data_IF_628637050771
#
_entry.id   IF_628637050771
#
_cell.length_a   1.000
_cell.length_b   1.000
_cell.length_c   1.000
_cell.angle_alpha   90.00
_cell.angle_beta   90.00
_cell.angle_gamma   90.00
#
_symmetry.space_group_name_H-M   'P 1'
#
loop_
_entity.id
_entity.type
_entity.pdbx_description
1 polymer ?
#
# COMPACT_ATOMS: atom_id res chain seq x y z
N UNK A 1 -13.44 -5.70 -17.91
CA UNK A 1 -11.14 -5.75 -17.72
C UNK A 1 -10.47 -6.01 -16.61
N UNK A 2 -9.05 -6.87 -16.84
CA UNK A 2 -8.68 -7.07 -15.65
C UNK A 2 -7.58 -5.95 -15.40
N UNK A 3 -8.21 -5.12 -14.68
CA UNK A 3 -7.27 -3.53 -14.50
C UNK A 3 -6.38 -4.22 -13.91
N UNK A 4 -4.51 -3.80 -14.44
CA UNK A 4 -3.67 -4.43 -14.62
C UNK A 4 -2.71 -3.20 -14.08
N UNK A 5 -1.50 -3.04 -13.00
CA UNK A 5 -0.37 -1.73 -13.05
C UNK A 5 0.37 -2.23 -13.76
N UNK A 6 0.79 -0.95 -14.65
CA UNK A 6 1.63 -0.91 -15.97
C UNK A 6 3.00 -1.53 -15.65
N UNK A 7 3.58 -2.72 -16.41
CA UNK A 7 4.64 -2.56 -16.17
C UNK A 7 4.55 -4.22 -15.10
N UNK A 8 3.47 -4.56 -15.01
CA UNK A 8 3.64 -5.37 -13.65
C UNK A 8 3.29 -6.85 -14.54
N UNK A 9 4.15 -8.10 -14.78
CA UNK A 9 3.77 -9.32 -14.97
C UNK A 9 2.30 -10.00 -14.52
N UNK A 10 2.14 -11.13 -15.36
CA UNK A 10 0.59 -11.14 -15.19
C UNK A 10 0.38 -12.16 -13.85
N UNK A 11 1.77 -12.64 -13.35
CA UNK A 11 2.15 -13.93 -12.54
C UNK A 11 2.32 -13.02 -10.86
N UNK A 12 3.07 -11.96 -11.28
CA UNK A 12 3.21 -11.42 -9.88
C UNK A 12 2.35 -10.83 -8.96
N UNK A 13 3.12 -11.45 -7.93
CA UNK A 13 2.39 -11.53 -6.26
C UNK A 13 2.71 -10.12 -6.14
N UNK A 14 2.10 -9.47 -5.28
CA UNK A 14 2.13 -8.79 -3.96
C UNK A 14 3.07 -8.32 -3.56
N UNK A 15 3.53 -9.33 -2.95
CA UNK A 15 4.49 -9.40 -2.40
C UNK A 15 5.80 -9.16 -3.21
N UNK A 16 6.12 -9.59 -4.61
CA UNK A 16 6.64 -9.44 -5.27
C UNK A 16 6.96 -7.75 -5.55
N UNK A 17 5.80 -7.68 -5.98
CA UNK A 17 5.36 -6.11 -6.33
C UNK A 17 6.11 -5.04 -5.13
N UNK A 18 6.35 -5.38 -4.28
CA UNK A 18 6.43 -4.61 -2.44
C UNK A 18 7.74 -4.53 -2.28
N UNK A 19 8.18 -5.92 -2.94
CA UNK A 19 9.77 -6.07 -2.89
C UNK A 19 10.25 -4.98 -3.84
N UNK A 20 10.20 -4.38 -5.15
CA UNK A 20 10.89 -3.89 -6.20
C UNK A 20 10.99 -2.22 -5.44
N UNK A 21 11.55 -1.32 -6.45
CA UNK A 21 11.29 -0.24 -6.46
C UNK A 21 9.94 0.50 -6.65
N UNK A 22 9.42 1.24 -5.89
CA UNK A 22 9.56 2.23 -4.86
C UNK A 22 10.00 1.81 -3.62
N UNK A 23 9.81 0.64 -3.00
CA UNK A 23 9.12 -0.06 -1.78
C UNK A 23 10.42 -0.63 -1.38
N UNK A 24 10.54 -0.27 0.48
CA UNK A 24 11.79 -0.64 1.09
C UNK A 24 10.98 -1.71 1.81
N UNK A 25 10.99 -2.77 2.33
CA UNK A 25 10.52 -3.32 3.16
C UNK A 25 11.42 -2.95 4.47
N UNK A 26 10.07 -2.72 5.56
CA UNK A 26 10.37 -2.08 6.71
C UNK A 26 10.45 -3.52 8.09
N UNK A 27 9.61 -4.72 7.60
CA UNK A 27 9.40 -5.70 8.30
C UNK A 27 8.70 -7.10 7.59
N UNK A 28 9.02 -8.33 7.78
CA UNK A 28 8.39 -9.00 6.73
C UNK A 28 8.78 -10.46 7.60
N UNK A 29 7.77 -11.46 7.41
CA UNK A 29 7.56 -12.95 8.63
C UNK A 29 6.85 -13.35 7.07
N UNK A 30 6.34 -15.01 7.84
CA UNK A 30 5.89 -16.13 7.17
C UNK A 30 4.50 -15.25 6.52
N UNK A 31 3.59 -15.06 7.27
CA UNK A 31 2.20 -14.26 7.07
C UNK A 31 1.63 -12.72 6.89
N UNK A 32 3.37 -11.61 6.83
CA UNK A 32 3.18 -10.56 6.86
C UNK A 32 4.16 -9.72 6.60
N UNK A 33 4.14 -8.86 5.55
CA UNK A 33 4.75 -7.86 4.93
C UNK A 33 4.37 -6.64 4.70
N UNK A 34 5.57 -5.46 5.56
CA UNK A 34 5.64 -4.39 6.09
C UNK A 34 6.64 -3.63 4.88
N UNK A 35 5.75 -3.49 3.89
CA UNK A 35 6.70 -2.29 2.75
C UNK A 35 6.77 -0.49 3.37
N UNK A 36 7.72 0.06 3.19
CA UNK A 36 7.19 1.47 2.94
C UNK A 36 8.22 2.18 1.92
N UNK A 37 7.29 3.02 1.55
CA UNK A 37 7.77 3.80 0.78
C UNK A 37 7.91 5.84 1.28
N UNK A 38 8.81 6.17 0.85
CA UNK A 38 9.30 7.77 0.95
C UNK A 38 9.27 8.86 -0.25
N UNK A 39 8.71 9.62 0.28
CA UNK A 39 8.38 10.81 -1.37
C UNK A 39 7.41 11.99 -0.83
N UNK A 40 7.61 13.12 -1.31
CA UNK A 40 6.28 13.99 -1.34
C UNK A 40 5.19 13.44 -1.64
N UNK A 41 4.15 14.37 -1.59
CA UNK A 41 3.04 14.23 -1.85
C UNK A 41 3.05 14.25 -3.46
N UNK A 42 2.66 13.81 -4.37
CA UNK A 42 2.52 13.15 -5.60
C UNK A 42 4.00 13.22 -6.76
N UNK A 43 4.58 13.01 -6.01
CA UNK A 43 6.40 12.92 -6.66
C UNK A 43 6.49 11.42 -6.72
N UNK A 44 6.97 11.20 -7.75
CA UNK A 44 7.75 9.91 -7.82
C UNK A 44 8.81 9.71 -6.19
N UNK A 45 8.57 8.48 -6.02
CA UNK A 45 9.21 7.83 -4.77
C UNK A 45 10.45 7.38 -4.65
N UNK A 46 11.32 7.30 -3.53
CA UNK A 46 12.32 6.90 -3.48
C UNK A 46 12.15 5.84 -2.31
N UNK A 47 13.28 4.71 -2.95
CA UNK A 47 13.96 3.34 -2.40
C UNK A 47 14.85 3.84 -1.56
N UNK A 48 14.81 3.63 0.30
CA UNK A 48 15.32 3.48 1.13
C UNK A 48 16.68 2.08 1.05
N UNK A 49 17.63 2.62 1.80
CA UNK A 49 18.46 1.85 2.35
C UNK A 49 18.58 0.96 3.73
N UNK A 50 17.23 0.53 3.64
CA UNK A 50 16.73 -0.65 4.59
C UNK A 50 16.05 0.38 5.50
N UNK A 51 15.36 -0.33 6.82
CA UNK A 51 14.44 0.29 7.54
C UNK A 51 14.87 0.98 8.71
N UNK A 52 16.36 1.46 8.55
CA UNK A 52 16.60 2.38 9.73
C UNK A 52 16.67 3.59 9.43
N UNK A 53 17.21 3.60 7.68
CA UNK A 53 16.96 4.80 6.90
C UNK A 53 15.10 5.24 6.50
N UNK A 54 14.32 4.38 6.63
CA UNK A 54 13.51 4.83 6.71
C UNK A 54 12.47 5.35 7.88
N UNK A 55 12.97 4.47 9.07
CA UNK A 55 12.63 5.47 10.32
C UNK A 55 12.82 7.00 10.51
N UNK A 56 14.63 7.11 10.53
CA UNK A 56 15.47 7.97 9.95
C UNK A 56 15.07 8.98 9.18
N UNK A 57 13.87 9.09 8.42
CA UNK A 57 13.76 9.71 7.45
C UNK A 57 13.18 11.04 8.07
N UNK A 58 14.19 12.12 7.63
CA UNK A 58 13.49 13.50 8.50
C UNK A 58 13.68 14.72 7.25
N UNK A 59 13.24 14.33 5.72
CA UNK A 59 13.34 15.49 4.72
C UNK A 59 12.19 16.17 4.80
N UNK A 60 12.32 17.29 4.96
CA UNK A 60 11.13 18.40 4.86
C UNK A 60 10.38 18.02 3.33
N UNK A 61 9.04 18.96 4.01
CA UNK A 61 8.15 18.27 2.72
C UNK A 61 7.87 16.64 2.38
N UNK A 62 8.01 16.08 2.58
CA UNK A 62 8.01 14.18 2.74
C UNK A 62 7.38 14.22 3.46
N UNK A 63 6.58 12.65 2.90
CA UNK A 63 5.48 11.57 3.93
C UNK A 63 6.38 10.51 3.93
N UNK A 64 6.21 9.80 4.75
CA UNK A 64 6.05 8.15 4.82
C UNK A 64 5.06 7.89 5.04
N UNK A 65 4.88 6.33 3.93
CA UNK A 65 4.05 5.27 3.95
C UNK A 65 4.08 4.18 4.20
N UNK A 66 3.62 3.81 5.14
CA UNK A 66 3.57 1.97 5.48
C UNK A 66 2.16 1.17 4.47
N UNK A 67 2.27 0.71 4.14
CA UNK A 67 1.65 -0.71 4.00
C UNK A 67 1.49 -1.94 4.89
N UNK A 68 0.61 -2.09 5.68
CA UNK A 68 0.75 -3.48 5.97
C UNK A 68 0.16 -4.70 5.94
N UNK A 69 0.56 -5.37 4.86
CA UNK A 69 -0.56 -6.42 4.45
C UNK A 69 -0.17 -7.98 5.77
N UNK A 70 -0.93 -8.23 6.10
CA UNK A 70 -1.42 -9.67 6.80
C UNK A 70 -1.96 -10.97 6.25
N UNK A 71 -1.81 -11.96 6.61
CA UNK A 71 -2.88 -12.80 6.07
C UNK A 71 -3.36 -13.84 7.41
N UNK A 72 -4.40 -14.35 7.52
CA UNK A 72 -5.20 -14.32 9.15
C UNK A 72 -5.69 -15.65 8.41
N UNK A 73 -5.42 -16.74 8.74
CA UNK A 73 -6.44 -17.86 8.33
C UNK A 73 -7.34 -18.04 9.39
N UNK A 74 -8.58 -18.00 8.50
CA UNK A 74 -10.00 -18.22 9.24
C UNK A 74 -10.65 -19.52 9.77
N UNK A 75 -9.41 -20.90 9.23
CA UNK A 75 -10.67 -22.08 9.73
C UNK A 75 -10.86 -22.26 7.62
N UNK A 76 -11.23 -23.63 7.68
CA UNK A 76 -11.92 -24.08 6.52
C UNK A 76 -10.89 -24.12 4.95
N UNK A 77 -9.69 -23.92 5.41
CA UNK A 77 -9.04 -23.56 4.17
C UNK A 77 -8.58 -22.42 3.46
N UNK A 78 -9.88 -21.43 4.43
CA UNK A 78 -9.56 -20.11 4.04
C UNK A 78 -8.89 -19.21 4.18
N UNK A 79 -8.69 -18.17 3.83
CA UNK A 79 -7.27 -17.14 4.13
C UNK A 79 -8.14 -15.65 4.26
N UNK A 80 -7.81 -14.51 5.14
CA UNK A 80 -8.28 -13.37 4.63
C UNK A 80 -7.08 -12.05 4.80
N UNK A 81 -6.84 -12.01 3.86
CA UNK A 81 -6.17 -10.36 3.56
C UNK A 81 -6.42 -9.33 4.19
N UNK A 82 -5.76 -8.50 5.54
CA UNK A 82 -6.07 -7.61 6.04
C UNK A 82 -4.18 -6.67 5.49
N UNK A 83 -5.19 -5.33 5.17
CA UNK A 83 -4.54 -4.27 4.33
C UNK A 83 -4.47 -3.02 5.40
N UNK A 84 -3.62 -2.37 5.96
CA UNK A 84 -3.40 -0.87 6.30
C UNK A 84 -2.42 -0.46 6.08
N UNK A 85 -2.78 0.78 6.13
CA UNK A 85 -2.06 2.09 5.09
C UNK A 85 -1.83 3.05 6.39
N UNK A 86 -0.75 3.32 6.44
CA UNK A 86 -0.11 4.66 7.78
C UNK A 86 0.43 5.27 6.57
N UNK A 87 0.13 6.74 7.04
CA UNK A 87 0.56 7.76 6.03
C UNK A 87 1.37 8.94 7.54
N UNK A 88 2.36 9.50 7.86
CA UNK A 88 2.86 9.87 8.93
C UNK A 88 3.06 11.45 7.50
N UNK A 89 2.81 12.74 7.62
CA UNK A 89 4.17 13.31 7.03
C UNK A 89 5.14 13.79 8.43
N UNK A 90 5.94 14.37 7.47
CA UNK A 90 7.68 14.22 8.45
C UNK A 90 7.52 15.82 8.80
N UNK A 91 6.97 16.66 8.47
CA UNK A 91 6.63 18.08 8.83
C UNK A 91 5.18 18.81 8.32
N UNK A 92 4.85 19.83 9.48
CA UNK A 92 3.74 20.94 8.88
C UNK A 92 3.20 21.28 7.55
N UNK A 93 4.47 20.79 6.62
CA UNK A 93 4.23 21.43 5.20
C UNK A 93 3.85 20.43 4.37
N UNK A 94 4.15 19.21 4.82
CA UNK A 94 3.73 17.80 4.56
C UNK A 94 2.42 17.71 4.87
N UNK A 95 2.07 17.94 5.76
CA UNK A 95 0.55 17.43 6.82
C UNK A 95 -0.30 18.30 6.06
N UNK A 96 -0.30 19.49 5.81
CA UNK A 96 -1.53 20.51 4.72
C UNK A 96 -1.36 20.09 3.35
N UNK A 97 -0.46 19.77 2.93
CA UNK A 97 -0.31 19.12 1.47
C UNK A 97 -0.96 17.72 1.85
N UNK A 98 -1.11 16.99 2.65
CA UNK A 98 -1.70 15.38 2.54
C UNK A 98 -3.04 16.14 2.47
N UNK A 99 -3.13 16.85 3.86
CA UNK A 99 -4.64 17.06 3.85
C UNK A 99 -5.38 17.41 2.56
N UNK A 100 -4.96 18.39 2.00
CA UNK A 100 -5.42 18.98 0.97
C UNK A 100 -5.91 17.78 -0.76
N UNK A 101 -4.43 16.53 -0.63
CA UNK A 101 -5.18 15.69 -1.41
C UNK A 101 -6.51 14.80 -0.78
N UNK A 102 -6.26 14.45 0.69
CA UNK A 102 -7.42 13.41 1.30
C UNK A 102 -8.76 14.62 0.88
N UNK A 103 -8.57 15.94 0.95
CA UNK A 103 -9.91 16.56 0.47
C UNK A 103 -10.42 16.31 -0.93
N UNK A 104 -9.23 16.20 -1.71
CA UNK A 104 -9.89 16.06 -2.92
C UNK A 104 -10.27 14.31 -3.43
N UNK A 105 -9.24 13.12 -2.95
CA UNK A 105 -9.68 12.41 -2.77
C UNK A 105 -10.54 11.41 -2.30
N UNK A 106 -10.99 12.07 -1.44
CA UNK A 106 -12.41 11.20 -0.19
C UNK A 106 -13.31 11.70 -0.87
N UNK A 107 -13.65 12.77 -1.56
CA UNK A 107 -14.93 12.98 -2.79
C UNK A 107 -14.89 11.96 -3.35
N UNK A 108 -14.05 11.33 -3.96
CA UNK A 108 -14.34 9.92 -5.03
C UNK A 108 -14.73 8.44 -3.92
N UNK A 109 -13.67 8.31 -2.99
CA UNK A 109 -13.98 7.00 -2.06
C UNK A 109 -14.84 6.59 -1.99
N UNK A 110 -15.78 6.97 -2.30
CA UNK A 110 -17.66 6.42 -2.52
C UNK A 110 -17.51 5.50 -3.45
N UNK A 111 -16.54 5.73 -4.69
CA UNK A 111 -16.73 4.80 -5.66
C UNK A 111 -15.23 3.81 -6.21
N UNK A 112 -14.66 4.14 -4.89
CA UNK A 112 -13.78 3.01 -4.92
C UNK A 112 -13.99 1.42 -4.13
N UNK A 113 -15.02 1.95 -3.16
CA UNK A 113 -15.34 0.88 -2.55
C UNK A 113 -16.75 0.17 -3.03
N UNK A 114 -17.19 0.80 -4.26
CA UNK A 114 -18.98 0.42 -4.27
C UNK A 114 -18.76 -0.89 -5.34
N UNK A 115 -18.09 -1.19 -6.39
CA UNK A 115 -18.17 -1.61 -7.82
C UNK A 115 -17.10 -2.99 -8.43
N UNK A 116 -15.62 -2.67 -7.58
CA UNK A 116 -14.54 -3.78 -8.18
C UNK A 116 -14.35 -4.47 -7.06
N UNK A 117 -14.30 -4.44 -5.89
CA UNK A 117 -13.73 -5.53 -4.99
C UNK A 117 -15.06 -6.38 -4.49
N UNK A 118 -16.75 -6.33 -4.72
CA UNK A 118 -17.50 -7.03 -4.16
C UNK A 118 -17.25 -7.88 -5.71
N UNK A 119 -17.15 -7.86 -6.75
CA UNK A 119 -17.34 -8.72 -7.85
C UNK A 119 -16.17 -9.50 -8.11
N UNK A 120 -14.80 -9.08 -7.38
CA UNK A 120 -13.48 -9.72 -7.39
C UNK A 120 -13.79 -10.86 -6.36
N UNK A 121 -14.18 -10.38 -4.93
CA UNK A 121 -14.93 -11.63 -4.26
C UNK A 121 -15.61 -12.50 -4.52
N UNK A 122 -16.79 -12.32 -5.15
CA UNK A 122 -17.59 -13.44 -5.85
C UNK A 122 -17.14 -14.33 -6.34
N UNK A 123 -16.29 -13.89 -7.24
CA UNK A 123 -15.51 -14.75 -8.41
C UNK A 123 -14.14 -15.64 -7.64
N UNK A 124 -14.01 -15.58 -6.78
CA UNK A 124 -12.85 -16.44 -5.55
C UNK A 124 -13.60 -17.23 -4.96
N UNK A 125 -15.13 -16.66 -4.54
CA UNK A 125 -15.85 -17.75 -4.03
C UNK A 125 -16.03 -18.98 -4.86
N UNK A 126 -16.41 -19.03 -5.83
CA UNK A 126 -17.02 -19.41 -7.18
C UNK A 126 -15.89 -20.42 -7.39
N UNK A 127 -14.58 -20.14 -7.30
CA UNK A 127 -13.83 -20.94 -8.16
C UNK A 127 -13.11 -21.69 -6.79
N UNK A 128 -13.84 -22.44 -5.18
CA UNK A 128 -13.49 -23.31 -4.14
C UNK A 128 -14.67 -24.02 -4.26
#
# INVERSE_FOLDING_TARGET
>A
MRWRLPGTPASATLAELFRRYPFTVVDEGDHHLVPGLCGRVWTIARRLAGPEKFAGLARAGTVRVLFAHRVEETGDGRSVLVSETRVQPVDHRAAVRLRAVWALVGRFERLIGAEPLPVALRRAESRS
#
